data_IF_350946028946
#
_entry.id   IF_350946028946
#
_cell.length_a   1.000
_cell.length_b   1.000
_cell.length_c   1.000
_cell.angle_alpha   90.00
_cell.angle_beta   90.00
_cell.angle_gamma   90.00
#
_symmetry.space_group_name_H-M   'P 1'
#
loop_
_entity.id
_entity.type
_entity.pdbx_description
1 polymer ?
#
# COMPACT_ATOMS: atom_id res chain seq x y z
N UNK A 1 -1.10 -11.31 -19.39
CA UNK A 1 -0.69 -9.69 -18.23
C UNK A 1 -2.00 -10.37 -17.19
N UNK A 2 -3.03 -10.73 -17.73
CA UNK A 2 -4.33 -11.18 -16.22
C UNK A 2 -3.62 -12.25 -15.45
N UNK A 3 -3.05 -13.37 -16.19
CA UNK A 3 -2.69 -14.40 -15.02
C UNK A 3 -1.78 -13.72 -14.29
N UNK A 4 -0.82 -12.86 -14.25
CA UNK A 4 0.41 -12.48 -13.63
C UNK A 4 -0.28 -11.35 -12.39
N UNK A 5 -1.62 -10.93 -12.76
CA UNK A 5 -2.26 -9.48 -12.03
C UNK A 5 -2.64 -10.52 -11.02
N UNK A 6 -3.28 -11.67 -11.20
CA UNK A 6 -3.96 -11.96 -10.51
C UNK A 6 -3.21 -13.03 -9.33
N UNK A 7 -2.08 -13.26 -9.88
CA UNK A 7 -0.93 -14.40 -8.63
C UNK A 7 -0.53 -13.12 -8.33
N UNK A 8 -0.14 -12.08 -8.39
CA UNK A 8 -0.17 -10.98 -7.39
C UNK A 8 -0.78 -10.72 -6.57
N UNK A 9 -2.13 -10.28 -7.07
CA UNK A 9 -3.04 -9.75 -6.40
C UNK A 9 -3.33 -11.06 -5.20
N UNK A 10 -3.67 -11.99 -5.59
CA UNK A 10 -3.57 -13.19 -4.17
C UNK A 10 -2.60 -13.40 -3.32
N UNK A 11 -1.57 -12.87 -4.30
CA UNK A 11 -0.12 -13.38 -2.79
C UNK A 11 -0.07 -12.08 -1.98
N UNK A 12 -0.86 -11.07 -2.29
CA UNK A 12 -0.73 -9.73 -1.58
C UNK A 12 -1.91 -9.61 -0.73
N UNK A 13 -2.97 -10.20 -0.88
CA UNK A 13 -4.49 -10.76 -0.21
C UNK A 13 -3.83 -11.63 1.27
N UNK A 14 -3.12 -12.67 0.95
CA UNK A 14 -2.72 -13.45 1.60
C UNK A 14 -1.73 -12.95 2.84
N UNK A 15 -0.91 -12.21 2.84
CA UNK A 15 -0.38 -11.17 3.19
C UNK A 15 -0.83 -10.15 4.25
N UNK A 16 -2.21 -9.69 3.56
CA UNK A 16 -2.59 -8.87 4.34
C UNK A 16 -3.63 -9.27 5.08
N UNK A 17 -4.12 -10.68 5.27
CA UNK A 17 -4.55 -11.75 5.36
C UNK A 17 -3.73 -12.33 7.02
N UNK A 18 -2.48 -12.22 6.47
CA UNK A 18 -1.29 -12.88 7.71
C UNK A 18 -1.42 -11.71 8.72
N UNK A 19 -1.04 -10.23 8.33
CA UNK A 19 -0.64 -9.25 9.34
C UNK A 19 -2.06 -8.72 10.40
N UNK A 20 -3.36 -9.10 9.80
CA UNK A 20 -4.32 -9.07 10.05
C UNK A 20 -4.55 -10.01 11.37
N UNK A 21 -4.16 -11.71 10.63
CA UNK A 21 -4.48 -12.55 11.41
C UNK A 21 -3.09 -12.05 12.93
N UNK A 22 -2.45 -11.62 12.32
CA UNK A 22 -1.38 -11.64 13.49
C UNK A 22 -1.92 -10.65 14.98
N UNK A 23 -2.42 -9.30 14.41
CA UNK A 23 -2.98 -8.85 15.21
C UNK A 23 -4.22 -9.01 15.97
N UNK A 24 -5.14 -9.91 15.43
CA UNK A 24 -6.25 -10.81 16.46
C UNK A 24 -5.35 -11.96 16.93
N UNK A 25 -4.56 -12.55 16.75
CA UNK A 25 -4.08 -13.49 17.55
C UNK A 25 -2.93 -13.05 18.59
N UNK A 26 -2.38 -11.91 18.02
CA UNK A 26 -1.38 -11.24 19.81
C UNK A 26 -2.74 -11.05 20.53
N UNK A 27 -3.62 -10.24 20.08
CA UNK A 27 -4.53 -9.60 21.47
C UNK A 27 -5.50 -11.09 22.22
N UNK A 28 -5.93 -11.86 21.33
CA UNK A 28 -6.13 -13.28 22.34
C UNK A 28 -5.11 -14.19 23.24
N UNK A 29 -4.18 -13.71 22.39
CA UNK A 29 -2.80 -15.31 23.11
C UNK A 29 -1.22 -13.93 22.73
N UNK A 30 -0.83 -13.32 24.06
CA UNK A 30 0.11 -12.47 24.02
C UNK A 30 1.53 -13.61 23.93
N UNK A 31 1.45 -14.99 23.73
CA UNK A 31 2.72 -16.11 23.75
C UNK A 31 2.78 -16.33 22.48
N UNK A 32 2.03 -15.49 21.47
CA UNK A 32 2.11 -16.09 20.17
C UNK A 32 2.70 -14.94 19.36
N UNK A 33 3.37 -13.48 20.06
CA UNK A 33 3.92 -12.27 19.38
C UNK A 33 5.27 -12.93 19.06
N UNK A 34 5.97 -13.90 19.61
CA UNK A 34 7.04 -14.50 19.42
C UNK A 34 7.20 -15.03 17.91
N UNK A 35 6.35 -15.36 17.31
CA UNK A 35 5.90 -16.52 16.25
C UNK A 35 5.06 -16.14 15.24
N UNK A 36 4.96 -14.55 14.89
CA UNK A 36 4.25 -14.25 14.01
C UNK A 36 4.29 -14.45 12.61
N UNK A 37 3.73 -15.01 11.82
CA UNK A 37 3.87 -14.89 10.21
C UNK A 37 4.57 -14.04 10.35
N UNK A 38 5.83 -14.37 9.16
CA UNK A 38 6.98 -13.95 8.58
C UNK A 38 7.76 -13.92 9.35
N UNK A 39 7.88 -14.47 11.11
CA UNK A 39 8.88 -14.61 11.89
C UNK A 39 9.21 -13.15 11.94
N UNK A 40 8.09 -12.22 12.39
CA UNK A 40 8.25 -11.36 12.68
C UNK A 40 8.43 -11.31 14.33
N UNK A 41 9.64 -11.01 14.54
CA UNK A 41 9.49 -11.09 16.57
C UNK A 41 9.78 -9.60 16.77
N UNK A 42 8.11 -9.09 17.93
CA UNK A 42 7.99 -8.09 18.11
C UNK A 42 7.51 -8.09 19.58
N UNK A 43 8.12 -8.60 20.40
CA UNK A 43 7.85 -9.31 22.07
C UNK A 43 8.78 -8.63 22.54
N UNK A 44 9.70 -8.09 22.09
CA UNK A 44 10.25 -7.07 22.57
C UNK A 44 10.02 -5.77 22.79
N UNK A 45 9.08 -5.00 22.02
CA UNK A 45 8.11 -4.23 21.70
C UNK A 45 7.43 -4.15 22.61
N UNK A 46 6.65 -5.35 22.45
CA UNK A 46 5.05 -5.63 23.33
C UNK A 46 6.03 -5.93 24.51
N UNK A 47 6.84 -6.13 25.36
CA UNK A 47 7.18 -6.00 26.57
C UNK A 47 7.75 -4.57 26.94
N UNK A 48 7.76 -3.67 25.95
CA UNK A 48 8.23 -2.13 26.22
C UNK A 48 6.99 -1.67 26.44
N UNK A 49 5.56 -1.91 25.97
CA UNK A 49 4.68 -1.17 25.93
C UNK A 49 3.50 -1.58 24.57
N UNK A 50 2.29 -1.94 25.23
CA UNK A 50 1.58 -3.09 24.49
C UNK A 50 0.84 -2.04 23.51
N UNK A 51 0.73 -0.67 23.94
CA UNK A 51 0.47 0.69 23.20
C UNK A 51 0.73 0.73 21.83
N UNK A 52 2.43 0.84 22.15
CA UNK A 52 3.35 1.25 21.37
C UNK A 52 3.02 0.06 20.26
N UNK A 53 3.25 -1.21 20.85
CA UNK A 53 2.92 -2.43 19.13
C UNK A 53 1.82 -2.70 18.53
N UNK A 54 0.62 -1.87 19.69
CA UNK A 54 -0.59 -1.96 18.70
C UNK A 54 -0.70 -0.81 17.85
N UNK A 55 0.18 0.20 18.56
CA UNK A 55 0.16 1.31 16.78
C UNK A 55 1.26 0.96 15.94
N UNK A 56 2.03 0.23 16.46
CA UNK A 56 2.78 -0.36 14.88
C UNK A 56 2.43 -1.56 13.93
N UNK A 57 1.60 -2.04 15.20
CA UNK A 57 1.05 -3.11 14.34
C UNK A 57 -0.48 -3.33 13.22
N UNK A 58 -1.12 -1.51 13.96
CA UNK A 58 -2.36 -0.67 13.44
C UNK A 58 -1.67 -0.51 12.04
N UNK A 59 -0.67 0.10 12.02
CA UNK A 59 0.17 0.81 10.91
C UNK A 59 0.43 -0.12 9.95
N UNK A 60 1.38 -1.30 10.37
CA UNK A 60 1.43 -1.97 9.49
C UNK A 60 -0.12 -2.75 8.36
N UNK A 61 -0.97 -2.98 9.29
CA UNK A 61 -2.28 -3.68 8.81
C UNK A 61 -2.66 -2.56 7.78
N UNK A 62 -2.82 -1.79 7.83
CA UNK A 62 -3.23 0.38 6.93
C UNK A 62 -2.31 -0.45 5.98
N UNK A 63 -0.97 -0.10 5.84
CA UNK A 63 -0.23 -0.42 4.65
C UNK A 63 -0.26 -1.67 3.91
N UNK A 64 -0.43 -2.85 4.66
CA UNK A 64 -0.73 -4.12 3.27
C UNK A 64 -2.28 -3.85 2.79
N UNK A 65 -3.09 -3.33 4.12
CA UNK A 65 -4.39 -3.06 3.00
C UNK A 65 -4.68 -2.17 1.89
N UNK A 66 -3.86 -1.05 2.40
CA UNK A 66 -3.96 -0.36 0.82
C UNK A 66 -2.75 -0.67 -0.22
N UNK A 67 -1.77 -1.79 0.34
CA UNK A 67 -1.25 -2.36 -1.01
C UNK A 67 -1.72 -3.40 -1.64
N UNK A 68 -2.79 -4.26 -0.87
CA UNK A 68 -4.05 -4.88 -1.32
C UNK A 68 -5.00 -4.20 -2.33
N UNK A 69 -5.07 -2.63 -1.92
CA UNK A 69 -6.68 -2.09 -2.32
C UNK A 69 -5.47 -1.72 -4.12
N UNK A 70 -4.54 -1.27 -3.79
CA UNK A 70 -3.79 -0.52 -5.18
C UNK A 70 -3.97 -1.96 -6.66
N UNK A 71 -3.09 -3.36 -5.98
CA UNK A 71 -3.71 -4.69 -6.62
C UNK A 71 -5.01 -4.32 -7.05
N UNK A 72 -5.73 -4.74 -6.42
CA UNK A 72 -7.43 -4.41 -6.49
C UNK A 72 -7.52 -3.82 -7.58
N UNK A 73 -7.32 -2.60 -7.73
CA UNK A 73 -7.93 -1.39 -8.49
C UNK A 73 -6.92 -1.34 -10.02
N UNK A 74 -5.86 -1.75 -9.87
CA UNK A 74 -4.49 -2.69 -11.13
C UNK A 74 -5.80 -3.55 -11.71
N UNK A 75 -6.04 -4.84 -11.15
CA UNK A 75 -6.74 -5.65 -11.99
C UNK A 75 -7.98 -5.45 -12.17
N UNK A 76 -8.94 -4.79 -11.54
CA UNK A 76 -9.87 -4.08 -11.92
C UNK A 76 -10.30 -3.59 -13.14
N UNK A 77 -9.01 -2.67 -13.42
CA UNK A 77 -9.14 -1.79 -14.85
C UNK A 77 -8.55 -2.65 -16.09
N UNK A 78 -7.60 -3.38 -15.84
CA UNK A 78 -7.01 -4.68 -16.70
C UNK A 78 -8.13 -5.58 -17.05
N UNK A 79 -9.36 -5.77 -16.07
CA UNK A 79 -10.45 -6.94 -16.73
C UNK A 79 -11.21 -6.64 -17.17
N UNK A 80 -11.91 -5.28 -16.46
CA UNK A 80 -13.24 -4.30 -16.98
C UNK A 80 -13.27 -4.24 -18.61
N UNK A 81 -11.95 -4.75 -18.93
CA UNK A 81 -11.53 -3.64 -20.72
C UNK A 81 -12.05 -2.68 -20.69
N UNK A 82 -11.91 -1.70 -20.05
CA UNK A 82 -11.60 -0.49 -19.40
C UNK A 82 -10.74 0.64 -20.14
N UNK A 83 -10.00 -0.18 -20.64
CA UNK A 83 -8.49 0.15 -21.11
C UNK A 83 -8.59 0.14 -22.54
N UNK A 84 -9.58 0.90 -23.29
CA UNK A 84 -9.67 1.30 -24.59
C UNK A 84 -8.56 1.89 -25.13
N UNK A 85 -7.42 1.31 -25.26
CA UNK A 85 -6.25 2.21 -26.43
C UNK A 85 -6.59 2.47 -27.53
N UNK A 86 -7.45 2.67 -28.32
CA UNK A 86 -8.09 3.85 -29.15
C UNK A 86 -8.15 4.61 -28.26
N UNK A 87 -9.01 5.30 -27.65
CA UNK A 87 -9.23 6.12 -26.53
C UNK A 87 -9.02 6.47 -25.23
N UNK A 88 -6.97 6.84 -25.32
CA UNK A 88 -6.21 6.65 -24.11
C UNK A 88 -7.08 7.50 -23.17
N UNK A 89 -7.86 9.08 -23.72
CA UNK A 89 -7.89 10.21 -22.40
C UNK A 89 -9.19 9.50 -22.36
N UNK A 90 -10.17 8.90 -21.74
CA UNK A 90 -11.20 9.24 -21.30
C UNK A 90 -11.12 9.11 -19.74
N UNK A 91 -12.35 9.63 -18.98
CA UNK A 91 -12.73 10.36 -17.92
C UNK A 91 -12.67 9.12 -16.61
N UNK A 92 -12.89 8.01 -17.38
CA UNK A 92 -12.69 6.49 -16.57
C UNK A 92 -11.17 6.61 -16.12
N UNK A 93 -9.97 6.43 -17.07
CA UNK A 93 -8.94 5.85 -17.04
C UNK A 93 -8.14 7.19 -16.45
N UNK A 94 -8.27 8.58 -16.42
CA UNK A 94 -7.79 9.58 -15.25
C UNK A 94 -8.38 9.78 -14.15
N UNK A 95 -9.57 9.15 -14.16
CA UNK A 95 -10.23 8.80 -12.35
C UNK A 95 -9.75 7.95 -11.65
N UNK A 96 -9.27 6.57 -12.68
CA UNK A 96 -7.92 5.39 -12.17
C UNK A 96 -7.00 5.45 -11.60
N UNK A 97 -6.33 6.41 -12.31
CA UNK A 97 -4.23 7.07 -12.15
C UNK A 97 -4.46 7.88 -11.07
N UNK A 98 -5.89 9.09 -10.93
CA UNK A 98 -5.71 9.94 -10.07
C UNK A 98 -6.05 9.17 -8.35
N UNK A 99 -6.72 7.94 -8.55
CA UNK A 99 -7.10 7.32 -7.42
C UNK A 99 -5.98 6.22 -6.77
N UNK A 100 -5.17 5.98 -7.76
CA UNK A 100 -4.12 5.02 -8.10
C UNK A 100 -2.82 5.73 -7.28
N UNK A 101 -2.33 7.18 -7.39
CA UNK A 101 -1.40 8.02 -7.45
C UNK A 101 -2.04 8.49 -5.68
N UNK A 102 -3.15 8.68 -5.57
CA UNK A 102 -3.75 9.09 -3.84
C UNK A 102 -3.32 7.92 -3.37
N UNK A 103 -3.50 6.68 -3.36
CA UNK A 103 -3.27 5.67 -2.95
C UNK A 103 -1.88 5.07 -2.30
N UNK A 104 -1.39 5.56 -3.87
CA UNK A 104 0.21 5.03 -3.62
C UNK A 104 0.64 6.25 -2.60
N UNK A 105 0.26 7.73 -2.87
CA UNK A 105 0.60 8.47 -1.38
C UNK A 105 0.74 8.23 -0.58
N UNK A 106 -0.61 7.71 -0.27
CA UNK A 106 -1.16 7.36 0.96
C UNK A 106 0.18 6.60 1.91
N UNK A 107 0.07 5.18 0.53
CA UNK A 107 0.99 4.11 1.38
C UNK A 107 2.50 4.73 1.74
N UNK A 108 3.26 5.53 0.90
CA UNK A 108 4.10 6.39 1.33
C UNK A 108 4.39 7.06 2.61
N UNK A 109 3.19 7.96 2.93
CA UNK A 109 3.13 8.26 4.42
C UNK A 109 3.43 7.35 5.07
N UNK A 110 2.20 6.50 5.12
CA UNK A 110 2.58 5.49 6.43
C UNK A 110 3.17 4.55 6.21
N UNK A 111 4.22 4.06 5.57
CA UNK A 111 5.25 3.28 5.11
C UNK A 111 6.50 4.64 6.45
N UNK A 112 6.51 5.88 5.98
CA UNK A 112 7.61 6.92 6.30
C UNK A 112 7.51 6.80 7.67
N UNK A 113 6.11 7.16 8.13
CA UNK A 113 5.93 6.87 9.51
C UNK A 113 6.19 5.89 10.65
N UNK A 114 5.86 4.38 9.77
CA UNK A 114 6.37 3.64 10.28
C UNK A 114 8.11 3.40 10.55
N UNK A 115 8.50 3.72 9.18
CA UNK A 115 10.00 3.07 9.28
C UNK A 115 10.58 4.59 10.42
N UNK A 116 9.72 5.41 10.37
CA UNK A 116 11.04 6.71 11.84
C UNK A 116 10.14 5.92 13.23
N UNK A 117 9.07 4.93 13.21
CA UNK A 117 8.51 4.92 14.47
C UNK A 117 9.85 3.47 15.12
N UNK A 118 9.30 2.86 13.89
CA UNK A 118 10.93 1.67 14.23
C UNK A 118 12.28 2.51 14.52
N UNK A 119 12.75 2.97 14.03
CA UNK A 119 13.99 3.61 14.07
C UNK A 119 14.00 4.81 15.45
N UNK A 120 13.10 4.69 16.02
CA UNK A 120 13.01 5.33 17.57
C UNK A 120 13.42 4.22 18.65
N UNK A 121 12.53 3.33 18.38
CA UNK A 121 12.89 2.11 19.35
C UNK A 121 13.85 2.12 19.38
N UNK A 122 14.54 1.76 17.90
CA UNK A 122 16.06 0.98 17.97
C UNK A 122 17.08 1.85 18.81
N UNK A 123 16.68 3.27 18.35
CA UNK A 123 17.62 4.20 19.39
C UNK A 123 17.27 4.17 21.23
N UNK A 124 15.97 3.55 21.36
CA UNK A 124 15.95 3.38 22.58
C UNK A 124 16.76 1.93 22.89
N UNK A 125 17.09 0.83 21.85
CA UNK A 125 17.80 0.11 22.32
C UNK A 125 16.74 -0.86 22.18
N UNK A 126 15.33 -1.03 21.58
CA UNK A 126 14.67 -2.10 21.92
C UNK A 126 15.33 -3.02 20.35
N UNK A 127 15.52 -3.94 20.73
CA UNK A 127 15.50 -5.12 19.30
C UNK A 127 14.20 -4.80 18.44
N UNK A 128 14.52 -4.14 17.30
CA UNK A 128 13.48 -4.43 16.02
C UNK A 128 13.43 -5.42 15.10
N UNK A 129 12.98 -6.55 14.42
CA UNK A 129 13.17 -6.61 13.10
C UNK A 129 13.51 -5.43 11.95
N UNK A 130 14.10 -6.06 10.87
CA UNK A 130 14.52 -5.38 9.44
C UNK A 130 12.91 -4.94 8.98
N UNK A 131 13.27 -3.75 8.47
CA UNK A 131 12.09 -3.12 8.30
C UNK A 131 11.45 -3.64 6.73
N UNK A 132 12.27 -4.29 6.03
CA UNK A 132 11.52 -5.14 5.03
C UNK A 132 10.48 -6.44 5.63
N UNK A 133 10.62 -7.49 6.71
CA UNK A 133 10.15 -8.01 7.11
C UNK A 133 8.86 -8.00 7.65
N UNK A 134 8.60 -6.23 8.04
CA UNK A 134 7.46 -5.32 8.76
C UNK A 134 6.55 -5.18 7.39
N UNK A 135 7.32 -5.13 6.17
CA UNK A 135 6.44 -4.70 5.32
C UNK A 135 5.86 -3.39 5.01
N UNK A 136 7.01 -2.45 5.75
CA UNK A 136 7.30 -0.93 5.77
C UNK A 136 7.74 -0.38 5.34
N UNK A 137 8.91 -1.35 4.05
CA UNK A 137 10.02 -0.75 2.99
C UNK A 137 9.26 0.25 2.28
N UNK A 138 10.15 0.93 1.67
CA UNK A 138 10.09 1.40 0.28
C UNK A 138 9.46 3.10 0.18
N UNK A 139 9.56 3.35 1.60
CA UNK A 139 8.94 4.93 1.93
C UNK A 139 8.95 5.92 0.64
N UNK A 140 10.41 5.94 0.68
CA UNK A 140 10.81 6.89 -0.38
C UNK A 140 11.04 6.43 -1.91
N UNK A 141 10.38 5.36 -2.34
CA UNK A 141 10.00 4.52 -3.73
C UNK A 141 8.54 4.93 -3.31
N UNK A 142 8.15 4.58 -2.70
CA UNK A 142 6.49 4.67 -2.93
C UNK A 142 6.35 6.47 -2.55
N UNK A 143 6.94 7.46 -2.09
CA UNK A 143 6.36 8.66 -2.48
C UNK A 143 6.76 9.29 -3.49
N UNK A 144 8.50 8.95 -4.11
CA UNK A 144 8.56 9.22 -5.58
C UNK A 144 7.70 8.48 -6.83
N UNK A 145 7.06 7.28 -6.42
CA UNK A 145 5.58 6.91 -7.50
C UNK A 145 4.53 7.34 -7.26
N UNK A 146 4.00 7.98 -5.78
CA UNK A 146 2.87 8.75 -5.79
C UNK A 146 3.26 10.34 -6.59
N UNK A 147 4.45 10.93 -6.38
CA UNK A 147 4.62 12.12 -7.41
C UNK A 147 4.80 12.11 -8.76
N UNK A 148 5.22 11.22 -9.32
CA UNK A 148 5.39 10.69 -10.63
C UNK A 148 3.98 10.46 -11.89
N UNK A 149 3.00 9.77 -10.39
CA UNK A 149 1.35 8.81 -10.97
C UNK A 149 0.90 10.27 -10.99
N UNK A 150 1.04 11.14 -9.94
CA UNK A 150 0.19 12.26 -10.11
C UNK A 150 0.95 13.49 -11.01
N UNK A 151 1.58 13.45 -11.82
CA UNK A 151 2.28 14.04 -12.43
C UNK A 151 1.50 13.70 -14.09
N UNK A 152 1.36 12.22 -14.31
CA UNK A 152 0.83 11.64 -15.34
C UNK A 152 -0.80 11.85 -15.21
N UNK A 153 -1.36 11.96 -13.96
CA UNK A 153 -2.84 12.15 -13.74
C UNK A 153 -3.16 13.54 -14.24
N UNK A 154 -2.40 14.21 -13.86
CA UNK A 154 -2.52 15.91 -14.60
C UNK A 154 -2.70 16.15 -16.22
N UNK A 155 -1.48 14.94 -16.56
CA UNK A 155 -1.37 15.30 -18.24
C UNK A 155 -2.65 14.41 -18.70
N UNK A 156 -3.32 13.27 -18.28
CA UNK A 156 -4.23 12.37 -18.36
C UNK A 156 -5.64 13.47 -18.23
N UNK A 157 -5.58 14.59 -17.38
CA UNK A 157 -6.57 15.28 -17.04
C UNK A 157 -6.73 16.22 -18.14
N UNK A 158 -5.40 17.05 -18.30
CA UNK A 158 -5.55 17.59 -19.74
C UNK A 158 -5.73 17.21 -21.06
N UNK A 159 -5.11 16.21 -21.48
CA UNK A 159 -5.81 15.34 -22.67
C UNK A 159 -7.29 15.49 -22.55
N UNK A 160 -7.59 14.80 -21.67
CA UNK A 160 -9.50 14.46 -21.56
C UNK A 160 -10.23 16.09 -22.08
N UNK A 161 -9.37 17.47 -21.43
CA UNK A 161 -10.18 18.43 -21.55
C UNK A 161 -9.61 19.22 -23.29
N UNK A 162 -8.66 18.64 -23.59
CA UNK A 162 -8.83 18.54 -24.88
C UNK A 162 -9.15 17.96 -26.08
N UNK A 163 -9.25 16.82 -25.63
CA UNK A 163 -10.36 15.86 -26.35
C UNK A 163 -11.80 16.64 -26.59
N UNK A 164 -12.57 16.62 -24.95
CA UNK A 164 -13.56 17.35 -25.25
C UNK A 164 -14.07 18.45 -26.00
N UNK A 165 -12.90 19.31 -26.21
CA UNK A 165 -13.13 20.75 -26.79
C UNK A 165 -13.58 20.37 -27.87
N UNK A 166 -12.57 19.47 -28.97
CA UNK A 166 -12.31 19.12 -29.87
C UNK A 166 -13.45 18.34 -30.98
N UNK A 167 -14.10 17.63 -29.80
CA UNK A 167 -15.53 16.84 -30.27
C UNK A 167 -16.96 17.91 -29.95
N UNK A 168 -16.41 19.11 -29.40
CA UNK A 168 -17.28 20.06 -29.79
C UNK A 168 -16.95 21.18 -31.00
N UNK A 169 -16.10 21.32 -31.25
CA UNK A 169 -15.52 22.43 -32.73
C UNK A 169 -16.39 21.76 -33.85
N UNK A 170 -16.23 19.73 -33.90
CA UNK A 170 -16.48 19.23 -35.18
C UNK A 170 -18.02 19.22 -35.75
#
# INVERSE_FOLDING_TARGET
VHILSWILFIGLRIEAGGFISNVIFALVNPSIVGHLWHQVDLSDLYKFGQGYFAVLTSIMSIITIMKALLFYLIVKILHDNKLNISNPFSKELGNFIFNVSYLVFGIGIFSFFASKYVEWFVNQGIKMPDVNSLSIDGDDVWLFMAVTLFIIAQIFKKGIELQEENELTI
#
